data_IF_653698945339
#
_entry.id   IF_653698945339
#
_cell.length_a   1.000
_cell.length_b   1.000
_cell.length_c   1.000
_cell.angle_alpha   90.00
_cell.angle_beta   90.00
_cell.angle_gamma   90.00
#
_symmetry.space_group_name_H-M   'P 1'
#
loop_
_entity.id
_entity.type
_entity.pdbx_description
1 polymer ?
#
# COMPACT_ATOMS: atom_id res chain seq x y z
N UNK A 1 27.83 35.51 -19.04
CA UNK A 1 27.73 34.13 -18.02
C UNK A 1 28.84 33.40 -18.11
N UNK A 2 29.90 33.30 -17.23
CA UNK A 2 31.03 32.78 -17.24
C UNK A 2 30.88 31.16 -17.13
N UNK A 3 31.85 29.87 -17.27
CA UNK A 3 31.53 28.69 -17.35
C UNK A 3 31.30 28.12 -15.92
N UNK A 4 31.54 28.94 -14.93
CA UNK A 4 30.92 28.32 -13.83
C UNK A 4 29.64 28.47 -13.62
N UNK A 5 29.17 29.79 -14.27
CA UNK A 5 27.60 30.00 -13.78
C UNK A 5 26.67 29.18 -15.01
N UNK A 6 27.11 28.27 -16.10
CA UNK A 6 26.65 27.79 -17.00
C UNK A 6 26.56 26.18 -15.88
N UNK A 7 27.76 26.23 -14.94
CA UNK A 7 27.62 24.72 -14.31
C UNK A 7 26.43 24.62 -13.12
N UNK A 8 26.78 25.98 -12.63
CA UNK A 8 25.54 26.11 -11.78
C UNK A 8 23.75 26.16 -12.47
N UNK A 9 23.86 26.65 -13.63
CA UNK A 9 22.92 26.91 -13.84
C UNK A 9 22.60 25.18 -14.74
N UNK A 10 23.17 24.43 -15.19
CA UNK A 10 22.94 23.40 -15.50
C UNK A 10 22.81 21.94 -14.37
N UNK A 11 23.28 22.33 -13.20
CA UNK A 11 23.44 22.03 -12.08
C UNK A 11 21.79 21.56 -11.23
N UNK A 12 20.98 23.06 -12.01
CA UNK A 12 19.42 23.86 -10.99
C UNK A 12 18.81 22.69 -12.42
N UNK A 13 19.13 22.27 -13.38
CA UNK A 13 18.20 21.28 -14.23
C UNK A 13 18.16 19.69 -14.01
N UNK A 14 19.43 19.28 -13.59
CA UNK A 14 19.49 17.93 -12.98
C UNK A 14 18.64 17.64 -12.04
N UNK A 15 17.98 16.15 -12.55
CA UNK A 15 16.55 15.87 -11.30
C UNK A 15 16.86 13.79 -10.85
N UNK A 16 16.52 13.61 -10.07
CA UNK A 16 16.55 12.49 -9.55
C UNK A 16 14.73 11.86 -9.12
N UNK A 17 14.79 10.93 -9.56
CA UNK A 17 13.50 9.96 -9.35
C UNK A 17 13.71 8.43 -8.45
N UNK A 18 13.56 8.41 -7.64
CA UNK A 18 13.76 6.96 -7.19
C UNK A 18 12.41 6.35 -6.73
N UNK A 19 12.67 4.78 -7.53
CA UNK A 19 11.54 4.09 -7.77
C UNK A 19 11.74 3.03 -6.70
N UNK A 20 11.26 2.64 -5.47
CA UNK A 20 11.45 2.05 -4.80
C UNK A 20 10.57 0.25 -5.17
N UNK A 21 11.20 -0.59 -5.49
CA UNK A 21 9.99 -1.82 -5.29
C UNK A 21 9.73 -2.45 -4.35
N UNK A 22 8.33 -2.90 -3.81
CA UNK A 22 8.16 -3.25 -3.01
C UNK A 22 7.32 -4.45 -3.06
N UNK A 23 6.95 -5.29 -2.01
CA UNK A 23 5.79 -6.68 -2.40
C UNK A 23 4.45 -6.19 -1.65
N UNK A 24 3.69 -5.79 -2.78
CA UNK A 24 2.09 -5.87 -2.03
C UNK A 24 1.10 -6.61 -2.35
N UNK A 25 -0.20 -6.63 -1.92
CA UNK A 25 -0.73 -7.91 -2.43
C UNK A 25 -1.47 -6.95 -3.32
N UNK A 26 -1.56 -8.34 -4.76
CA UNK A 26 -2.87 -8.18 -5.38
C UNK A 26 -3.81 -8.04 -5.13
N UNK A 27 -4.53 -6.92 -5.18
CA UNK A 27 -6.23 -6.41 -5.11
C UNK A 27 -6.88 -7.09 -6.51
N UNK A 28 -6.93 -8.18 -6.98
CA UNK A 28 -8.27 -8.31 -7.94
C UNK A 28 -9.92 -8.20 -6.74
N UNK A 29 -10.50 -7.39 -8.09
CA UNK A 29 -12.20 -7.59 -7.08
C UNK A 29 -12.60 -9.52 -7.45
N UNK A 30 -13.39 -9.78 -6.21
CA UNK A 30 -13.71 -11.03 -6.21
C UNK A 30 -12.58 -12.54 -5.87
N UNK A 31 -11.72 -12.14 -5.51
CA UNK A 31 -10.41 -12.98 -5.47
C UNK A 31 -9.94 -12.46 -4.22
N UNK A 32 -10.52 -12.40 -3.09
CA UNK A 32 -9.55 -11.52 -1.76
C UNK A 32 -8.49 -12.66 -1.28
N UNK A 33 -6.87 -12.16 -1.66
CA UNK A 33 -5.68 -12.73 -1.16
C UNK A 33 -5.33 -11.73 -0.03
N UNK A 34 -6.26 -10.75 0.47
CA UNK A 34 -5.50 -10.13 1.41
C UNK A 34 -6.70 -9.29 2.45
N UNK A 35 -7.90 -9.96 2.26
CA UNK A 35 -8.99 -9.08 3.59
C UNK A 35 -8.39 -9.21 4.87
N UNK A 36 -7.97 -8.40 5.00
CA UNK A 36 -7.41 -8.38 6.41
C UNK A 36 -8.91 -8.08 7.82
N UNK A 37 -8.63 -8.56 8.58
CA UNK A 37 -9.94 -8.81 9.61
C UNK A 37 -10.96 -9.88 9.21
N UNK A 38 -10.80 -10.10 8.59
CA UNK A 38 -11.93 -11.50 8.08
C UNK A 38 -11.98 -11.89 8.90
N UNK A 39 -13.36 -11.46 9.79
CA UNK A 39 -13.85 -12.22 11.25
C UNK A 39 -15.07 -13.56 10.93
N UNK A 40 -15.64 -13.64 9.65
CA UNK A 40 -16.52 -14.63 9.11
C UNK A 40 -16.93 -14.73 7.66
N UNK A 41 -17.20 -15.68 7.23
CA UNK A 41 -17.11 -15.53 5.68
C UNK A 41 -18.44 -17.12 5.32
N UNK A 42 -18.81 -16.95 4.27
CA UNK A 42 -19.60 -18.11 3.94
C UNK A 42 -20.49 -18.14 3.17
N UNK A 43 -21.41 -18.66 2.82
CA UNK A 43 -22.77 -18.24 2.02
C UNK A 43 -24.11 -17.86 2.48
N UNK A 44 -24.50 -17.01 1.84
CA UNK A 44 -25.69 -16.30 2.56
C UNK A 44 -26.93 -17.58 2.74
N UNK A 45 -27.98 -17.29 3.19
CA UNK A 45 -28.99 -18.54 3.46
C UNK A 45 -30.14 -17.75 2.38
N UNK A 46 -29.83 -16.25 2.50
CA UNK A 46 -31.13 -15.52 2.19
C UNK A 46 -30.70 -14.23 2.40
N UNK A 47 -31.35 -12.79 1.93
CA UNK A 47 -30.95 -11.64 1.55
C UNK A 47 -32.24 -10.57 1.22
N UNK A 48 -32.31 -9.30 2.01
CA UNK A 48 -33.42 -8.24 1.77
C UNK A 48 -32.77 -7.20 1.48
N UNK A 49 -33.57 -6.18 1.14
CA UNK A 49 -33.00 -4.17 0.24
C UNK A 49 -31.76 -4.13 1.72
N UNK A 50 -32.03 -4.51 3.02
CA UNK A 50 -30.75 -3.75 3.59
C UNK A 50 -30.32 -5.13 4.52
N UNK A 51 -30.69 -6.11 4.45
CA UNK A 51 -29.73 -7.53 5.60
C UNK A 51 -29.36 -8.39 4.20
N UNK A 52 -28.90 -9.62 5.03
CA UNK A 52 -28.09 -10.55 4.97
C UNK A 52 -28.26 -11.50 6.25
N UNK A 53 -28.95 -12.85 5.79
CA UNK A 53 -29.36 -13.77 6.65
C UNK A 53 -27.57 -14.75 6.11
N UNK A 54 -26.66 -14.45 7.43
CA UNK A 54 -25.37 -15.26 7.41
C UNK A 54 -25.68 -16.98 7.25
N UNK A 55 -24.49 -17.26 7.07
CA UNK A 55 -24.47 -19.09 7.30
C UNK A 55 -24.83 -19.64 8.10
N UNK A 56 -25.46 -20.88 8.54
CA UNK A 56 -26.06 -21.46 9.54
C UNK A 56 -25.14 -21.34 11.03
N UNK A 57 -23.83 -21.67 10.31
CA UNK A 57 -22.44 -21.94 11.25
C UNK A 57 -21.98 -20.06 11.71
N UNK A 58 -22.68 -19.04 11.26
CA UNK A 58 -22.09 -17.95 11.62
C UNK A 58 -22.25 -17.93 13.22
N UNK A 59 -21.35 -16.67 13.96
CA UNK A 59 -21.62 -16.42 15.33
C UNK A 59 -22.94 -16.43 16.22
N UNK A 60 -22.76 -17.09 17.21
CA UNK A 60 -24.37 -16.94 18.26
C UNK A 60 -24.39 -15.83 18.92
N UNK A 61 -23.39 -15.16 19.23
CA UNK A 61 -22.99 -13.90 19.85
C UNK A 61 -23.74 -12.63 19.07
N UNK A 62 -25.06 -11.91 19.59
CA UNK A 62 -25.34 -10.70 19.31
C UNK A 62 -24.31 -9.91 19.20
N UNK A 63 -24.52 -8.52 18.27
CA UNK A 63 -23.74 -7.44 18.11
C UNK A 63 -22.48 -7.46 17.38
N UNK A 64 -21.74 -9.23 17.69
CA UNK A 64 -20.33 -9.43 17.19
C UNK A 64 -20.03 -8.78 16.44
N UNK A 65 -20.90 -8.35 15.33
CA UNK A 65 -20.61 -7.81 13.71
C UNK A 65 -20.82 -6.38 13.44
N UNK A 66 -21.30 -5.64 14.96
CA UNK A 66 -21.55 -4.21 14.90
C UNK A 66 -20.49 -3.53 14.22
N UNK A 67 -20.57 -2.79 13.51
CA UNK A 67 -19.21 -1.50 12.82
C UNK A 67 -18.53 -2.55 12.09
N UNK A 68 -18.30 -3.60 11.77
CA UNK A 68 -17.52 -4.32 10.65
C UNK A 68 -18.32 -3.74 9.03
N UNK A 69 -17.56 -4.70 7.86
CA UNK A 69 -18.20 -4.63 6.60
C UNK A 69 -18.51 -5.88 6.00
N UNK A 70 -19.74 -6.32 5.68
CA UNK A 70 -19.97 -7.12 4.85
C UNK A 70 -19.71 -6.98 3.68
N UNK A 71 -19.02 -7.51 3.13
CA UNK A 71 -18.48 -7.57 1.39
C UNK A 71 -18.94 -8.62 0.77
N UNK A 72 -20.19 -8.56 -0.46
CA UNK A 72 -20.08 -9.66 -1.39
C UNK A 72 -19.40 -10.27 -2.51
N UNK A 73 -18.79 -11.54 -2.50
CA UNK A 73 -17.15 -12.11 -3.10
C UNK A 73 -17.95 -12.85 -4.33
N UNK A 74 -19.20 -13.35 -4.47
CA UNK A 74 -19.35 -14.34 -5.55
C UNK A 74 -20.69 -14.61 -5.34
N UNK A 75 -22.08 -15.26 -6.61
CA UNK A 75 -23.19 -15.69 -6.57
C UNK A 75 -24.17 -14.69 -7.11
N UNK A 76 -25.03 -14.53 -6.56
CA UNK A 76 -25.86 -13.48 -6.64
C UNK A 76 -25.33 -12.24 -5.98
N UNK A 77 -25.53 -11.04 -6.71
CA UNK A 77 -24.98 -9.54 -6.36
C UNK A 77 -23.52 -9.89 -5.58
N UNK A 78 -22.21 -9.76 -6.83
CA UNK A 78 -20.73 -10.26 -6.00
C UNK A 78 -20.00 -8.35 -6.11
N UNK A 79 -19.29 -8.22 -5.36
CA UNK A 79 -18.84 -6.86 -5.02
C UNK A 79 -19.22 -5.78 -4.99
N UNK A 80 -20.43 -5.59 -3.95
CA UNK A 80 -20.73 -4.67 -3.17
C UNK A 80 -20.43 -4.95 -1.33
N UNK A 81 -20.21 -3.75 -0.95
CA UNK A 81 -19.71 -3.79 0.31
C UNK A 81 -20.91 -2.62 1.08
N UNK A 82 -21.13 -3.40 2.47
CA UNK A 82 -22.03 -2.21 3.45
C UNK A 82 -21.21 -2.74 4.50
N UNK A 83 -21.93 -1.36 5.59
CA UNK A 83 -21.54 -1.49 6.98
C UNK A 83 -22.84 -2.45 7.52
N UNK A 84 -22.07 -3.25 8.69
CA UNK A 84 -23.02 -3.69 9.29
C UNK A 84 -23.69 -2.38 10.63
N UNK A 85 -24.38 -2.21 10.80
CA UNK A 85 -25.34 -1.69 12.09
C UNK A 85 -26.06 -2.27 12.84
N UNK A 86 -26.51 -3.48 12.91
CA UNK A 86 -27.01 -4.43 13.36
C UNK A 86 -26.66 -6.01 13.33
N UNK A 87 -26.56 -6.57 14.32
CA UNK A 87 -26.76 -8.31 13.94
C UNK A 87 -26.99 -9.15 15.37
N UNK A 88 -28.07 -10.08 14.76
CA UNK A 88 -29.21 -10.91 15.99
C UNK A 88 -28.36 -12.50 15.67
N UNK A 89 -27.85 -12.72 16.36
CA UNK A 89 -26.79 -13.76 16.81
C UNK A 89 -27.77 -15.21 16.57
N UNK A 90 -28.94 -14.98 17.11
CA UNK A 90 -29.85 -16.30 16.84
C UNK A 90 -30.29 -16.40 15.52
N UNK A 91 -30.63 -15.48 14.84
CA UNK A 91 -31.65 -15.44 13.45
C UNK A 91 -30.34 -15.32 12.42
N UNK A 92 -28.83 -15.02 13.05
CA UNK A 92 -27.88 -15.21 11.68
C UNK A 92 -28.10 -13.74 11.08
N UNK A 93 -28.99 -12.64 11.29
CA UNK A 93 -29.46 -11.88 10.50
C UNK A 93 -28.65 -10.41 10.50
N UNK A 94 -28.20 -10.16 9.68
CA UNK A 94 -27.26 -9.09 9.51
C UNK A 94 -27.49 -7.50 9.00
N UNK A 95 -27.86 -6.58 9.83
CA UNK A 95 -29.01 -5.77 9.31
C UNK A 95 -27.41 -4.18 8.87
N UNK A 96 -27.98 -3.68 7.21
CA UNK A 96 -26.47 -2.98 6.66
C UNK A 96 -27.01 -1.20 6.86
N UNK A 97 -26.28 -0.80 6.47
CA UNK A 97 -26.48 0.70 6.43
C UNK A 97 -27.07 1.51 5.15
N UNK A 98 -26.91 0.53 3.88
CA UNK A 98 -27.03 1.18 2.67
C UNK A 98 -28.10 0.25 1.99
N UNK A 99 -29.11 0.51 1.24
CA UNK A 99 -29.77 -0.72 0.54
C UNK A 99 -29.00 -1.58 -0.80
N UNK A 100 -28.99 -2.56 -0.55
CA UNK A 100 -28.31 -3.58 -1.86
C UNK A 100 -28.51 -3.06 -3.15
N UNK A 101 -27.83 -2.56 -4.40
CA UNK A 101 -28.37 -2.84 -5.53
C UNK A 101 -28.81 -4.08 -5.78
N UNK A 102 -28.25 -4.98 -5.69
CA UNK A 102 -28.47 -6.37 -6.07
C UNK A 102 -28.76 -6.99 -4.58
N UNK A 103 -29.97 -7.48 -4.45
CA UNK A 103 -30.23 -8.22 -3.07
C UNK A 103 -29.72 -9.17 -2.72
N UNK A 104 -28.87 -9.66 -1.73
CA UNK A 104 -27.91 -11.01 -1.72
C UNK A 104 -29.11 -11.85 -1.41
N UNK A 105 -28.70 -13.54 -1.94
CA UNK A 105 -29.56 -14.71 -2.39
C UNK A 105 -28.87 -16.14 -1.32
N UNK A 106 -29.59 -17.11 -1.51
CA UNK A 106 -28.85 -18.54 -1.31
C UNK A 106 -27.61 -18.89 -1.66
N UNK A 107 -27.43 -17.82 -2.93
CA UNK A 107 -25.68 -18.57 -3.65
C UNK A 107 -24.85 -17.36 -3.07
N UNK A 108 -25.20 -16.19 -2.62
CA UNK A 108 -24.54 -15.41 -2.28
C UNK A 108 -23.01 -15.62 -1.26
N UNK A 109 -21.84 -15.38 -1.71
CA UNK A 109 -20.75 -15.72 -1.30
C UNK A 109 -19.92 -14.61 -0.34
N UNK A 110 -19.43 -14.42 1.06
CA UNK A 110 -19.02 -13.23 1.79
C UNK A 110 -18.20 -13.48 2.30
N UNK A 111 -17.52 -12.14 2.84
CA UNK A 111 -16.85 -12.21 3.69
C UNK A 111 -17.20 -10.63 5.09
N UNK A 112 -17.29 -10.86 6.13
CA UNK A 112 -17.46 -10.18 6.80
C UNK A 112 -15.83 -9.30 7.69
N UNK A 113 -15.67 -8.45 7.27
CA UNK A 113 -14.23 -7.94 7.51
C UNK A 113 -14.55 -6.21 8.83
N UNK A 114 -13.42 -6.80 9.45
CA UNK A 114 -13.06 -5.38 10.52
C UNK A 114 -12.30 -4.26 9.76
N UNK A 115 -12.52 -3.21 8.88
CA UNK A 115 -11.99 -2.54 8.42
C UNK A 115 -10.87 -1.76 9.21
N UNK A 116 -11.30 -1.15 10.33
CA UNK A 116 -10.21 -0.76 11.51
C UNK A 116 -8.99 -1.54 11.45
N UNK A 117 -9.01 -2.59 11.78
CA UNK A 117 -8.08 -3.58 11.42
C UNK A 117 -7.68 -4.43 10.10
N UNK A 118 -7.96 -3.72 8.97
CA UNK A 118 -7.57 -4.36 8.08
C UNK A 118 -5.99 -3.84 7.30
N UNK A 119 -5.37 -4.96 6.63
CA UNK A 119 -4.24 -4.70 6.39
C UNK A 119 -3.46 -3.73 5.63
N UNK A 120 -2.65 -3.13 5.39
CA UNK A 120 -2.05 -2.08 4.40
C UNK A 120 -1.81 -2.61 3.04
N UNK A 121 -2.07 -3.89 2.76
CA UNK A 121 -1.84 -4.55 1.67
C UNK A 121 -0.39 -5.42 1.78
N UNK A 122 0.71 -4.77 2.60
CA UNK A 122 1.60 -5.81 3.02
C UNK A 122 1.62 -7.18 3.68
N UNK A 123 2.63 -8.05 3.15
CA UNK A 123 3.05 -9.52 4.18
C UNK A 123 2.71 -8.93 5.00
N UNK A 124 3.40 -8.34 5.97
CA UNK A 124 3.84 -8.09 7.59
C UNK A 124 2.59 -8.04 8.23
N UNK A 125 1.85 -6.46 7.34
CA UNK A 125 0.41 -6.32 8.17
C UNK A 125 -1.01 -7.38 7.98
N UNK A 126 -0.46 -8.34 6.71
CA UNK A 126 -1.75 -8.91 6.74
C UNK A 126 -1.94 -10.12 7.90
N UNK A 127 -3.15 -10.21 7.90
CA UNK A 127 -4.14 -10.75 8.98
C UNK A 127 -4.59 -12.61 8.33
N UNK A 128 -4.58 -12.49 7.56
CA UNK A 128 -4.54 -13.65 6.59
C UNK A 128 -3.12 -13.91 5.34
N UNK A 129 -1.80 -14.42 5.90
CA UNK A 129 -0.51 -14.27 5.48
C UNK A 129 -0.88 -16.01 4.60
N UNK A 130 -1.65 -16.68 4.62
CA UNK A 130 -2.02 -17.85 4.01
C UNK A 130 -3.08 -18.31 2.13
N UNK A 131 -3.38 -17.06 2.73
CA UNK A 131 -3.70 -16.93 0.96
C UNK A 131 -3.54 -15.37 0.80
N UNK A 132 -2.08 -14.19 0.97
CA UNK A 132 -1.50 -13.84 0.47
C UNK A 132 -0.98 -13.64 -0.50
N UNK A 133 -1.21 -13.00 -1.79
CA UNK A 133 -1.15 -13.22 -2.79
C UNK A 133 -0.41 -11.61 -3.10
N UNK A 134 1.26 -12.23 -3.90
CA UNK A 134 2.21 -11.51 -4.11
C UNK A 134 1.86 -10.58 -4.97
N UNK A 135 2.11 -9.41 -5.15
CA UNK A 135 2.20 -8.61 -6.16
C UNK A 135 3.51 -7.67 -6.04
N UNK A 136 3.65 -6.85 -7.00
CA UNK A 136 4.82 -6.03 -7.13
C UNK A 136 4.27 -4.28 -6.93
N UNK A 137 4.56 -3.40 -6.09
CA UNK A 137 4.39 -1.97 -6.35
C UNK A 137 5.57 -1.25 -6.24
N UNK A 138 5.40 -0.13 -7.27
CA UNK A 138 6.54 0.87 -7.04
C UNK A 138 6.21 1.48 -6.44
N UNK A 139 7.00 2.57 -5.78
CA UNK A 139 6.86 3.81 -4.93
C UNK A 139 7.80 4.85 -5.31
N UNK A 140 7.20 5.71 -6.09
CA UNK A 140 7.89 6.71 -6.66
C UNK A 140 8.59 7.97 -5.92
N UNK A 141 9.75 8.80 -5.55
CA UNK A 141 10.10 9.34 -4.71
C UNK A 141 10.64 10.21 -5.45
N UNK A 142 10.75 11.43 -5.44
CA UNK A 142 11.15 13.05 -6.12
C UNK A 142 11.98 14.08 -4.86
N UNK A 143 12.49 14.66 -6.12
CA UNK A 143 13.45 15.49 -5.25
C UNK A 143 12.83 16.71 -4.12
N UNK A 144 12.93 17.20 -3.26
CA UNK A 144 11.75 17.82 -2.39
C UNK A 144 11.75 19.51 -2.71
N UNK A 145 13.22 19.59 -2.78
CA UNK A 145 13.22 20.76 -3.84
C UNK A 145 13.00 21.34 -5.40
N UNK A 146 12.64 20.48 -5.91
CA UNK A 146 12.13 20.11 -7.30
C UNK A 146 11.20 19.50 -7.54
N UNK A 147 9.63 19.51 -6.54
CA UNK A 147 8.78 18.60 -6.41
C UNK A 147 8.32 18.46 -7.89
N UNK A 148 8.67 17.68 -8.86
CA UNK A 148 8.09 17.18 -10.56
C UNK A 148 7.03 17.16 -10.64
N UNK A 149 6.13 17.72 -11.54
CA UNK A 149 5.13 17.13 -11.74
C UNK A 149 5.54 16.43 -13.20
N UNK A 150 5.84 15.28 -12.43
CA UNK A 150 6.22 14.04 -14.11
C UNK A 150 4.52 13.73 -14.59
N UNK A 151 3.83 14.11 -15.74
CA UNK A 151 2.53 13.98 -15.89
C UNK A 151 1.80 12.34 -15.86
N UNK A 152 0.88 12.36 -15.22
CA UNK A 152 0.40 11.42 -15.33
C UNK A 152 0.80 10.23 -13.80
N UNK A 153 1.70 11.01 -13.20
CA UNK A 153 2.42 9.64 -11.93
C UNK A 153 2.66 10.51 -10.75
N UNK A 154 2.04 10.05 -9.94
CA UNK A 154 1.97 10.34 -8.12
C UNK A 154 3.31 9.86 -7.58
N UNK A 155 3.42 10.57 -7.20
CA UNK A 155 5.25 10.73 -7.11
C UNK A 155 5.34 11.92 -5.12
N UNK A 156 5.59 11.22 -4.81
CA UNK A 156 6.11 11.89 -3.07
C UNK A 156 7.34 13.09 -3.33
N UNK A 157 7.20 13.87 -2.91
CA UNK A 157 8.52 14.87 -2.87
C UNK A 157 9.02 14.53 -1.16
N UNK A 158 10.01 13.63 -1.22
CA UNK A 158 10.40 13.70 -0.17
C UNK A 158 12.23 13.16 -0.37
N UNK A 159 12.42 13.04 -1.41
CA UNK A 159 14.50 13.14 -1.67
C UNK A 159 15.13 14.34 -1.20
N UNK A 160 15.83 14.33 -0.48
CA UNK A 160 16.37 15.81 0.35
C UNK A 160 17.52 16.07 -0.53
N UNK A 161 18.40 15.47 -1.05
CA UNK A 161 19.63 15.11 -1.39
C UNK A 161 20.27 14.40 -2.66
N UNK A 162 20.65 15.21 -3.61
CA UNK A 162 21.24 14.35 -4.85
C UNK A 162 21.98 12.72 -4.52
N UNK A 163 21.93 11.85 -5.26
CA UNK A 163 22.47 10.16 -4.73
C UNK A 163 24.25 10.57 -4.20
N UNK A 164 24.64 10.20 -3.66
CA UNK A 164 26.01 10.06 -2.99
C UNK A 164 26.65 8.86 -3.51
N UNK A 165 27.50 8.73 -4.55
CA UNK A 165 27.81 7.39 -4.78
C UNK A 165 29.05 7.19 -4.30
N UNK A 166 29.73 6.03 -3.67
CA UNK A 166 30.98 5.70 -3.15
C UNK A 166 31.60 4.69 -4.45
N UNK A 167 32.44 4.80 -5.23
CA UNK A 167 32.67 3.76 -5.82
C UNK A 167 33.33 2.83 -5.11
N UNK A 168 33.36 1.47 -6.08
CA UNK A 168 33.78 0.01 -5.39
C UNK A 168 35.23 0.30 -5.24
N UNK A 169 36.35 -0.29 -4.41
CA UNK A 169 37.58 -0.11 -4.39
C UNK A 169 38.28 -1.62 -3.83
N UNK A 170 39.28 -2.36 -4.96
CA UNK A 170 39.83 -3.28 -4.52
C UNK A 170 40.95 -2.93 -3.66
N UNK A 171 41.29 -3.20 -2.32
CA UNK A 171 42.75 -3.28 -1.21
C UNK A 171 43.25 -4.09 -1.52
N UNK A 172 44.36 -4.75 -2.51
CA UNK A 172 45.31 -5.72 -2.26
C UNK A 172 45.85 -6.05 -1.06
N UNK A 173 45.74 -4.95 -0.18
CA UNK A 173 46.36 -5.08 1.26
C UNK A 173 45.65 -6.02 2.47
N UNK A 174 44.39 -5.87 2.47
CA UNK A 174 43.28 -6.02 3.43
C UNK A 174 42.57 -7.09 2.67
N UNK A 175 42.80 -8.32 1.57
CA UNK A 175 41.90 -9.28 1.47
C UNK A 175 40.52 -8.45 1.01
N UNK A 176 40.21 -7.50 1.27
CA UNK A 176 38.49 -7.37 1.35
C UNK A 176 38.33 -6.20 0.00
N UNK A 177 37.31 -6.44 -0.23
CA UNK A 177 36.57 -5.97 -1.78
C UNK A 177 35.71 -4.66 -1.18
N UNK A 178 35.99 -3.42 -1.24
CA UNK A 178 34.74 -2.29 -1.17
C UNK A 178 33.60 -2.60 -1.80
N UNK A 179 32.36 -2.43 -1.15
CA UNK A 179 31.64 -2.53 -2.96
C UNK A 179 31.35 -1.55 -3.18
N UNK A 180 30.70 -0.74 -4.22
CA UNK A 180 30.03 0.42 -4.64
C UNK A 180 28.59 -0.11 -3.32
N UNK A 181 28.77 1.65 -3.32
CA UNK A 181 27.16 1.84 -2.76
C UNK A 181 26.82 3.40 -3.01
N UNK A 182 25.46 3.56 -3.12
CA UNK A 182 24.55 4.72 -3.06
C UNK A 182 23.73 5.10 -1.67
N UNK A 183 23.87 6.36 -1.13
CA UNK A 183 23.49 6.65 -0.29
C UNK A 183 22.39 7.54 -0.34
N UNK A 184 21.27 8.01 -0.18
CA UNK A 184 20.03 8.73 -0.45
C UNK A 184 19.83 8.88 0.79
N UNK A 185 19.14 10.54 1.05
CA UNK A 185 18.91 11.19 1.99
C UNK A 185 17.53 11.66 1.95
N UNK A 186 16.20 11.47 2.54
CA UNK A 186 14.90 11.45 2.33
C UNK A 186 14.28 12.04 4.15
N UNK A 187 13.72 12.94 3.70
CA UNK A 187 12.52 13.57 4.40
C UNK A 187 11.91 12.51 5.04
N UNK A 188 11.60 12.86 6.50
CA UNK A 188 10.61 11.71 6.90
C UNK A 188 10.02 12.58 7.68
N UNK A 189 8.75 12.86 7.26
CA UNK A 189 7.48 13.41 7.50
C UNK A 189 6.10 12.72 8.15
N UNK A 190 5.66 13.23 9.14
CA UNK A 190 4.60 12.59 9.12
C UNK A 190 2.97 12.62 7.87
N UNK A 191 3.01 11.00 7.24
CA UNK A 191 1.97 10.87 6.34
C UNK A 191 0.75 10.26 6.57
N UNK A 192 0.14 10.51 5.76
CA UNK A 192 -2.08 10.59 5.96
C UNK A 192 -1.78 9.36 5.52
N UNK A 193 -1.05 8.31 5.10
CA UNK A 193 -0.73 7.07 4.33
C UNK A 193 -1.31 6.91 3.08
N UNK A 194 -2.28 7.99 2.64
CA UNK A 194 -2.77 8.18 1.02
C UNK A 194 -2.28 7.61 0.03
N UNK A 195 -2.69 6.80 -0.86
CA UNK A 195 -2.01 6.09 -1.90
C UNK A 195 -1.44 4.97 -1.60
N UNK A 196 -1.07 4.27 -0.16
CA UNK A 196 -0.55 3.32 0.31
C UNK A 196 -1.22 2.44 1.26
N UNK A 197 -2.15 2.89 1.46
CA UNK A 197 -3.75 2.00 2.61
C UNK A 197 -5.39 2.60 2.18
N UNK A 198 -5.28 1.72 1.34
CA UNK A 198 -6.87 1.52 0.54
C UNK A 198 -7.90 2.11 1.38
N UNK A 199 -8.15 1.48 2.84
CA UNK A 199 -8.64 1.61 3.59
C UNK A 199 -8.95 2.79 4.47
N UNK A 200 -8.36 4.08 4.15
CA UNK A 200 -7.90 5.32 4.94
C UNK A 200 -8.72 5.19 5.93
N UNK A 201 -10.29 5.58 5.37
CA UNK A 201 -11.51 6.21 5.37
C UNK A 201 -12.16 5.39 6.20
N UNK A 202 -11.59 4.03 6.83
CA UNK A 202 -12.50 2.97 7.79
C UNK A 202 -11.45 2.82 9.02
N UNK A 203 -10.22 3.98 9.04
CA UNK A 203 -9.68 3.80 10.17
C UNK A 203 -10.09 4.29 11.46
N UNK A 204 -10.07 4.08 12.90
CA UNK A 204 -10.50 5.06 14.13
C UNK A 204 -9.53 5.34 14.59
N UNK A 205 -8.99 5.66 13.95
CA UNK A 205 -7.49 6.42 14.34
C UNK A 205 -6.99 7.46 13.52
N UNK A 206 -6.11 8.94 13.50
CA UNK A 206 -6.00 9.84 12.58
C UNK A 206 -4.47 9.41 12.09
N UNK A 207 -4.47 8.76 10.81
CA UNK A 207 -2.69 8.66 10.62
C UNK A 207 -1.77 9.37 10.23
N UNK A 208 -1.71 10.84 10.72
CA UNK A 208 -1.07 11.55 10.56
C UNK A 208 -0.48 11.72 11.92
N UNK A 209 -1.05 11.34 12.77
CA UNK A 209 -0.42 10.91 14.47
C UNK A 209 0.51 9.74 15.16
N UNK A 210 0.14 8.97 13.98
CA UNK A 210 0.77 7.36 14.46
C UNK A 210 1.97 7.49 14.08
N UNK A 211 3.00 8.58 13.79
CA UNK A 211 4.33 8.60 13.24
C UNK A 211 4.48 8.77 11.75
N UNK A 212 5.79 8.89 11.44
CA UNK A 212 6.33 9.56 10.49
C UNK A 212 6.44 8.75 9.21
N UNK A 213 6.47 9.03 7.93
CA UNK A 213 6.48 8.07 6.88
C UNK A 213 7.44 7.05 6.58
N UNK A 214 8.85 7.30 6.98
CA UNK A 214 9.67 6.37 6.86
C UNK A 214 9.47 4.93 8.23
N UNK A 215 9.44 5.64 9.03
CA UNK A 215 8.53 4.93 10.62
C UNK A 215 7.38 3.43 10.42
N UNK A 216 6.26 4.26 9.24
CA UNK A 216 5.42 3.44 9.04
C UNK A 216 6.13 2.24 7.99
N UNK A 217 6.35 2.52 7.29
CA UNK A 217 7.33 1.79 5.75
C UNK A 217 7.84 1.32 6.22
N UNK A 218 9.16 1.17 7.30
CA UNK A 218 9.90 0.13 7.60
C UNK A 218 8.95 -0.64 8.50
N UNK A 219 7.84 -0.25 9.21
CA UNK A 219 7.10 -1.12 10.38
C UNK A 219 6.59 -2.33 9.41
N UNK A 220 5.85 -1.81 8.08
CA UNK A 220 5.18 -2.31 7.22
C UNK A 220 6.01 -3.21 6.32
N UNK A 221 7.26 -3.02 6.37
CA UNK A 221 8.46 -4.18 5.37
C UNK A 221 9.89 -4.16 6.44
N UNK A 222 9.70 -5.19 7.08
CA UNK A 222 10.57 -5.07 7.97
C UNK A 222 12.12 -6.16 6.91
N UNK A 223 11.58 -6.92 5.86
CA UNK A 223 12.62 -7.31 5.05
C UNK A 223 12.78 -6.65 3.66
N UNK A 224 13.33 -5.33 3.93
CA UNK A 224 13.84 -4.46 2.52
C UNK A 224 14.55 -5.38 2.09
N UNK A 225 15.86 -5.72 2.51
CA UNK A 225 17.08 -6.29 2.17
C UNK A 225 16.80 -6.78 0.39
N UNK A 226 17.89 -6.49 -0.62
CA UNK A 226 17.60 -7.48 -1.66
C UNK A 226 16.50 -6.32 -2.15
N UNK A 227 15.38 -5.54 -2.18
CA UNK A 227 14.33 -5.05 -3.01
C UNK A 227 15.25 -3.86 -3.94
N UNK A 228 14.58 -3.99 -5.19
CA UNK A 228 14.82 -3.04 -6.47
C UNK A 228 14.88 -2.11 -6.07
N UNK A 229 15.87 -1.09 -6.31
CA UNK A 229 15.84 0.36 -6.35
C UNK A 229 16.11 1.14 -7.27
N UNK A 230 15.12 1.70 -8.37
CA UNK A 230 15.63 2.30 -10.01
C UNK A 230 16.01 4.38 -9.25
N UNK A 231 17.29 4.42 -9.69
CA UNK A 231 17.53 5.64 -9.44
C UNK A 231 17.36 5.89 -10.74
N UNK A 232 16.71 6.88 -10.98
CA UNK A 232 16.29 7.71 -12.06
C UNK A 232 17.28 9.08 -12.49
N UNK A 233 18.01 9.45 -13.28
CA UNK A 233 18.65 10.85 -13.38
C UNK A 233 17.95 10.93 -14.58
N UNK A 234 17.78 12.39 -14.69
CA UNK A 234 16.56 13.60 -15.75
C UNK A 234 17.36 14.66 -15.57
N UNK A 235 16.58 15.56 -16.95
CA UNK A 235 17.13 16.96 -16.91
C UNK A 235 15.13 17.15 -16.21
N UNK A 236 14.98 18.43 -16.06
CA UNK A 236 13.87 18.93 -15.85
C UNK A 236 12.75 18.96 -17.17
N UNK A 237 11.80 18.96 -16.88
CA UNK A 237 10.70 17.98 -18.26
C UNK A 237 10.45 17.16 -18.88
N UNK A 238 11.69 16.21 -18.44
CA UNK A 238 11.75 14.47 -19.25
C UNK A 238 10.50 14.43 -18.36
N UNK A 239 9.86 13.06 -19.19
CA UNK A 239 9.30 11.97 -18.63
C UNK A 239 9.86 10.96 -17.86
N UNK A 240 9.38 10.32 -17.43
CA UNK A 240 10.12 9.12 -16.53
C UNK A 240 10.97 7.91 -17.54
N UNK A 241 10.52 7.98 -18.82
CA UNK A 241 10.78 7.17 -19.49
C UNK A 241 11.85 7.85 -20.45
N UNK A 242 12.57 8.96 -20.62
CA UNK A 242 13.06 9.54 -20.77
C UNK A 242 14.70 10.23 -19.91
N UNK A 243 14.22 9.24 -18.65
CA UNK A 243 15.53 9.61 -17.27
C UNK A 243 16.51 8.02 -17.96
N UNK A 244 17.80 8.59 -17.12
CA UNK A 244 18.79 7.52 -17.43
C UNK A 244 18.61 6.68 -16.26
N UNK A 245 18.59 5.44 -16.11
CA UNK A 245 18.06 4.51 -15.51
C UNK A 245 19.43 4.12 -14.65
N UNK A 246 19.83 3.97 -13.65
CA UNK A 246 20.69 3.02 -12.42
C UNK A 246 20.03 1.97 -11.60
N UNK A 247 19.87 0.18 -12.08
CA UNK A 247 19.54 -0.33 -11.29
C UNK A 247 20.19 -0.96 -10.13
N UNK A 248 20.05 -0.90 -8.47
CA UNK A 248 20.30 -1.03 -7.75
C UNK A 248 19.36 -1.89 -6.56
N UNK A 249 20.38 -2.05 -5.63
CA UNK A 249 18.97 -3.10 -4.72
C UNK A 249 19.57 -2.31 -3.61
N UNK A 250 18.60 -2.18 -2.44
CA UNK A 250 18.50 -2.00 -1.04
C UNK A 250 19.14 -2.76 -0.42
N UNK A 251 20.19 -2.07 0.47
CA UNK A 251 21.63 -2.74 1.88
C UNK A 251 20.54 -2.29 3.44
N UNK A 252 19.79 -1.23 3.42
CA UNK A 252 19.22 -0.69 4.11
C UNK A 252 19.10 0.72 4.30
N UNK A 253 17.36 0.39 5.51
CA UNK A 253 16.75 1.74 5.52
C UNK A 253 17.00 2.31 6.57
#
# INVERSE_FOLDING_TARGET
MSFEDRIEEARLDMQYLVVLTWVDCQEVFGVSPCTGGVRATGTAQTGANRSITLRAGASATDDIFNGMVVRTIGGTGPGQERTIHDYDGTTKVASVTEAWAVNPAGDTTYDIINRPLACFNTRFTCQDPDNFNSGTREVKHCMKDRPLPIPGEVVIPDLITVPKYKPGRIDPRKGKIQNSSITLDFADEPTNDVGEDQYLEWRTYTPLDQGTRWTKFNARNPHYNKRKAEIKRGLFGDTEAEMEVSLNFVESL
#
